data_IF_973083082286
#
_entry.id   IF_973083082286
#
_cell.length_a   1.000
_cell.length_b   1.000
_cell.length_c   1.000
_cell.angle_alpha   90.00
_cell.angle_beta   90.00
_cell.angle_gamma   90.00
#
_symmetry.space_group_name_H-M   'P 1'
#
loop_
_entity.id
_entity.type
_entity.pdbx_description
1 polymer ?
#
# COMPACT_ATOMS: atom_id res chain seq x y z
N UNK A 1 -48.65 11.63 28.10
CA UNK A 1 -48.48 12.07 26.60
C UNK A 1 -47.65 11.91 25.69
N UNK A 2 -47.44 10.74 25.55
CA UNK A 2 -45.95 9.96 24.60
C UNK A 2 -45.75 10.32 23.28
N UNK A 3 -44.55 11.48 22.95
CA UNK A 3 -44.34 12.09 21.69
C UNK A 3 -44.08 10.99 21.07
N UNK A 4 -44.69 10.02 20.38
CA UNK A 4 -43.85 9.55 19.10
C UNK A 4 -43.20 10.44 18.52
N UNK A 5 -41.97 10.57 18.15
CA UNK A 5 -41.26 11.23 16.84
C UNK A 5 -40.90 9.65 15.63
N UNK A 6 -41.78 10.66 14.81
CA UNK A 6 -41.71 9.79 13.39
C UNK A 6 -40.51 9.86 13.16
N UNK A 7 -39.65 8.48 12.91
CA UNK A 7 -38.49 8.52 11.82
C UNK A 7 -38.91 8.58 10.45
N UNK A 8 -38.75 9.56 9.86
CA UNK A 8 -39.16 9.09 8.44
C UNK A 8 -38.10 8.35 7.85
N UNK A 9 -38.15 7.56 7.18
CA UNK A 9 -37.17 6.23 6.32
C UNK A 9 -36.62 7.05 5.32
N UNK A 10 -35.37 8.17 5.04
CA UNK A 10 -35.23 8.47 4.06
C UNK A 10 -34.71 7.53 3.13
N UNK A 11 -35.96 7.60 2.35
CA UNK A 11 -35.19 7.01 0.94
C UNK A 11 -34.13 7.57 0.22
N UNK A 12 -33.40 6.35 -0.17
CA UNK A 12 -31.99 6.54 -0.75
C UNK A 12 -32.18 7.10 -1.95
N UNK A 13 -32.61 7.84 -2.43
CA UNK A 13 -32.22 8.57 -3.64
C UNK A 13 -30.39 7.58 -4.58
N UNK A 14 -30.85 7.76 -5.48
CA UNK A 14 -29.39 7.23 -6.55
C UNK A 14 -28.05 8.36 -6.40
N UNK A 15 -28.33 8.89 -5.26
CA UNK A 15 -27.13 10.03 -5.42
C UNK A 15 -26.17 9.64 -4.31
N UNK A 16 -25.94 8.29 -3.74
CA UNK A 16 -25.06 7.32 -3.80
C UNK A 16 -24.08 6.67 -3.98
N UNK A 17 -23.81 7.06 -5.06
CA UNK A 17 -22.93 6.67 -5.91
C UNK A 17 -21.12 7.49 -5.54
N UNK A 18 -21.36 8.42 -5.56
CA UNK A 18 -19.94 9.47 -5.07
C UNK A 18 -19.22 9.90 -4.02
N UNK A 19 -20.57 9.26 -2.70
CA UNK A 19 -19.98 9.68 -1.85
C UNK A 19 -20.29 8.82 -0.50
N UNK A 20 -19.22 8.79 0.59
CA UNK A 20 -19.10 8.14 1.63
C UNK A 20 -20.43 8.65 2.77
N UNK A 21 -21.21 8.61 3.20
CA UNK A 21 -22.42 9.24 4.18
C UNK A 21 -21.96 8.63 5.41
N UNK A 22 -22.00 9.27 6.64
CA UNK A 22 -21.38 8.73 7.48
C UNK A 22 -22.46 9.41 9.04
N UNK A 23 -23.28 8.47 9.87
CA UNK A 23 -24.28 8.68 10.31
C UNK A 23 -23.78 8.56 11.61
N UNK A 24 -23.55 10.19 12.48
CA UNK A 24 -23.43 10.09 13.90
C UNK A 24 -24.35 10.42 15.12
N UNK A 25 -24.41 10.13 16.04
CA UNK A 25 -24.93 10.51 17.04
C UNK A 25 -24.38 11.79 17.83
N UNK A 26 -24.91 12.94 18.22
CA UNK A 26 -24.35 13.50 19.11
C UNK A 26 -25.37 13.53 20.89
N UNK A 27 -24.10 14.48 21.69
CA UNK A 27 -24.97 13.69 23.39
C UNK A 27 -26.16 14.56 23.46
N UNK A 28 -26.61 15.17 21.98
CA UNK A 28 -28.15 16.13 21.98
C UNK A 28 -29.43 15.26 21.27
N UNK A 29 -28.75 13.68 21.42
CA UNK A 29 -29.64 13.09 20.76
C UNK A 29 -29.88 13.62 18.67
N UNK A 30 -29.12 14.23 18.51
CA UNK A 30 -29.38 14.97 17.42
C UNK A 30 -28.93 14.12 16.39
N UNK A 31 -29.87 14.23 15.19
CA UNK A 31 -28.84 13.53 13.96
C UNK A 31 -28.05 14.21 12.81
N UNK A 32 -26.53 13.99 12.45
CA UNK A 32 -26.38 14.92 11.57
C UNK A 32 -25.49 13.38 10.63
N UNK A 33 -25.63 14.45 9.53
CA UNK A 33 -25.19 13.79 8.50
C UNK A 33 -24.05 14.34 7.57
N UNK A 34 -22.58 14.30 8.01
CA UNK A 34 -21.65 14.72 7.69
C UNK A 34 -21.15 14.43 6.37
N UNK A 35 -21.18 15.24 5.37
CA UNK A 35 -20.32 14.77 4.40
C UNK A 35 -18.56 15.05 4.38
N UNK A 36 -18.11 13.86 3.65
CA UNK A 36 -16.69 13.44 3.97
C UNK A 36 -15.95 14.64 3.40
N UNK A 37 -16.40 16.33 2.91
CA UNK A 37 -15.19 16.99 2.61
C UNK A 37 -14.37 17.63 3.51
N UNK A 38 -13.79 16.64 4.03
CA UNK A 38 -12.71 16.63 4.88
C UNK A 38 -11.46 17.34 4.27
N UNK A 39 -11.14 18.08 3.67
CA UNK A 39 -10.32 19.65 2.96
C UNK A 39 -9.42 20.16 3.82
N UNK A 40 -9.57 20.28 5.28
CA UNK A 40 -9.22 21.38 6.10
C UNK A 40 -9.78 20.79 7.77
N UNK A 41 -9.07 20.43 8.67
CA UNK A 41 -9.28 20.83 9.95
C UNK A 41 -9.70 21.91 10.54
N UNK A 42 -8.87 22.94 10.27
CA UNK A 42 -9.77 24.36 10.46
C UNK A 42 -10.78 24.53 10.68
N UNK A 43 -11.63 23.80 9.69
CA UNK A 43 -12.91 24.49 10.32
C UNK A 43 -13.83 23.45 11.39
N UNK A 44 -13.59 22.29 11.91
CA UNK A 44 -13.45 21.33 13.09
C UNK A 44 -13.02 22.20 14.64
N UNK A 45 -12.45 23.27 14.55
CA UNK A 45 -12.13 24.04 15.59
C UNK A 45 -11.02 23.16 16.91
N UNK A 46 -10.61 22.25 16.13
CA UNK A 46 -9.89 21.46 17.11
C UNK A 46 -8.20 21.27 16.63
N UNK A 47 -7.14 21.91 16.96
CA UNK A 47 -6.00 21.72 16.15
C UNK A 47 -5.32 20.56 17.55
N UNK A 48 -4.01 20.01 16.29
CA UNK A 48 -2.98 19.15 16.91
C UNK A 48 -1.80 20.05 17.40
N UNK A 49 -1.74 19.74 18.44
CA UNK A 49 -0.08 20.73 19.32
C UNK A 49 0.96 20.49 18.43
N UNK A 50 2.01 21.48 17.93
CA UNK A 50 2.79 21.51 17.48
C UNK A 50 3.89 20.77 17.93
N UNK A 51 3.92 19.58 17.61
CA UNK A 51 5.35 18.89 18.56
C UNK A 51 6.31 18.47 17.04
N UNK A 52 7.51 18.69 17.68
CA UNK A 52 9.05 18.19 16.87
C UNK A 52 8.55 16.71 15.94
N UNK A 53 8.49 16.54 14.86
CA UNK A 53 8.31 15.86 13.72
C UNK A 53 10.08 15.20 13.60
N UNK A 54 10.43 14.13 13.88
CA UNK A 54 12.05 14.06 14.06
C UNK A 54 12.36 12.99 12.83
N UNK A 55 11.33 11.89 12.49
CA UNK A 55 10.81 11.21 11.42
C UNK A 55 11.13 12.34 10.13
N UNK A 56 10.86 13.14 10.43
CA UNK A 56 11.23 13.92 8.84
C UNK A 56 12.67 13.86 8.59
N UNK A 57 13.33 13.37 9.33
CA UNK A 57 14.81 13.61 8.68
C UNK A 57 15.75 12.16 8.66
N UNK A 58 14.77 11.43 8.91
CA UNK A 58 15.08 9.72 9.58
C UNK A 58 14.51 8.93 7.67
N UNK A 59 14.86 9.84 7.11
CA UNK A 59 15.08 8.78 5.24
C UNK A 59 15.99 7.75 5.20
N UNK A 60 15.74 6.59 5.41
CA UNK A 60 16.45 5.76 4.99
C UNK A 60 18.02 5.65 3.78
N UNK A 61 18.56 5.06 4.44
CA UNK A 61 20.19 5.31 3.40
C UNK A 61 20.04 3.94 3.30
N UNK A 62 20.60 4.28 1.36
CA UNK A 62 21.02 2.98 1.29
C UNK A 62 22.43 2.59 2.11
N UNK A 63 23.01 1.04 2.42
CA UNK A 63 24.06 1.08 2.55
C UNK A 63 25.23 0.65 1.51
N UNK A 64 24.92 0.74 0.75
CA UNK A 64 25.59 0.49 -0.79
C UNK A 64 26.04 1.79 -1.61
N UNK A 65 26.91 2.59 -1.00
CA UNK A 65 27.55 3.51 -1.48
C UNK A 65 28.27 3.33 -3.44
N UNK A 66 28.64 1.99 -3.63
CA UNK A 66 29.79 2.09 -4.96
C UNK A 66 28.94 0.90 -5.20
N UNK A 67 29.23 0.27 -6.46
CA UNK A 67 28.43 -0.49 -7.50
C UNK A 67 27.26 -1.15 -7.43
N UNK A 68 26.33 -0.58 -8.47
CA UNK A 68 25.00 -1.35 -9.45
C UNK A 68 25.52 -2.94 -8.90
N UNK A 69 24.09 -3.43 -8.01
CA UNK A 69 24.01 -4.91 -8.05
C UNK A 69 24.05 -5.36 -9.28
N UNK A 70 24.97 -5.52 -10.59
CA UNK A 70 25.39 -6.17 -11.67
C UNK A 70 26.21 -7.26 -10.92
N UNK A 71 25.23 -8.41 -10.93
CA UNK A 71 26.02 -9.66 -10.62
C UNK A 71 26.01 -10.37 -9.08
N UNK A 72 24.42 -10.47 -8.94
CA UNK A 72 23.71 -11.62 -8.55
C UNK A 72 23.85 -12.75 -9.51
N UNK A 73 24.30 -13.79 -9.34
CA UNK A 73 25.00 -15.33 -10.18
C UNK A 73 23.19 -15.81 -10.08
N UNK A 74 22.66 -15.42 -9.75
CA UNK A 74 20.99 -15.95 -9.25
C UNK A 74 20.02 -15.70 -10.69
N UNK A 75 19.53 -16.49 -11.35
CA UNK A 75 18.84 -16.36 -12.58
C UNK A 75 17.20 -15.99 -11.92
N UNK A 76 17.13 -15.00 -11.85
CA UNK A 76 15.81 -14.15 -11.04
C UNK A 76 14.75 -14.34 -12.25
N UNK A 77 13.81 -15.10 -11.98
CA UNK A 77 12.72 -15.22 -12.79
C UNK A 77 11.58 -14.09 -13.17
N UNK A 78 11.28 -13.74 -14.75
CA UNK A 78 10.13 -12.47 -14.67
C UNK A 78 8.90 -12.85 -13.78
N UNK A 79 8.48 -11.42 -13.43
CA UNK A 79 6.90 -12.02 -12.42
C UNK A 79 6.08 -12.82 -13.34
N UNK A 80 5.94 -12.37 -14.74
CA UNK A 80 5.03 -13.04 -15.31
C UNK A 80 5.16 -14.99 -15.67
N UNK A 81 6.43 -15.25 -15.41
CA UNK A 81 6.76 -16.53 -15.43
C UNK A 81 5.91 -17.45 -13.97
N UNK A 82 6.23 -16.52 -13.06
CA UNK A 82 5.73 -16.97 -11.35
C UNK A 82 4.54 -17.06 -10.84
N UNK A 83 3.71 -15.93 -10.95
CA UNK A 83 2.81 -15.49 -11.19
C UNK A 83 1.37 -16.24 -11.40
N UNK A 84 0.28 -16.65 -10.71
CA UNK A 84 0.15 -16.10 -9.36
C UNK A 84 0.71 -17.26 -8.44
N UNK A 85 1.17 -16.40 -7.52
CA UNK A 85 2.04 -17.13 -6.40
C UNK A 85 1.29 -16.91 -5.06
N UNK A 86 1.52 -18.00 -3.98
CA UNK A 86 0.89 -18.16 -2.82
C UNK A 86 2.40 -18.01 -2.06
N UNK A 87 2.26 -16.66 -0.69
CA UNK A 87 3.41 -16.43 -0.19
C UNK A 87 3.80 -17.20 1.36
N UNK A 88 4.29 -18.52 0.63
CA UNK A 88 4.54 -19.00 1.57
C UNK A 88 5.76 -19.09 2.23
N UNK A 89 6.25 -18.46 1.03
CA UNK A 89 8.32 -18.51 1.52
C UNK A 89 8.48 -16.97 0.74
N UNK A 90 9.92 -16.69 0.65
CA UNK A 90 10.07 -15.56 0.26
C UNK A 90 10.22 -15.42 -1.33
N UNK A 91 10.08 -14.72 -1.88
CA UNK A 91 9.79 -14.70 -3.70
C UNK A 91 10.31 -13.38 -3.80
N UNK A 92 11.40 -13.84 -4.91
CA UNK A 92 12.13 -12.56 -6.03
C UNK A 92 11.81 -12.74 -7.26
N UNK A 93 11.33 -11.66 -7.81
CA UNK A 93 10.81 -11.86 -9.23
C UNK A 93 11.49 -10.38 -9.91
N UNK A 94 12.05 -10.44 -11.08
CA UNK A 94 11.99 -9.07 -12.21
C UNK A 94 10.62 -8.87 -12.61
N UNK A 95 10.59 -7.05 -12.08
CA UNK A 95 9.19 -6.63 -12.89
C UNK A 95 9.85 -5.26 -13.83
N UNK A 96 9.10 -5.30 -15.01
CA UNK A 96 9.46 -4.40 -16.36
C UNK A 96 8.82 -2.72 -15.68
N UNK A 97 9.29 -1.99 -15.85
CA UNK A 97 9.25 -0.59 -15.61
C UNK A 97 8.82 -0.13 -17.25
N UNK A 98 7.64 1.07 -17.43
CA UNK A 98 7.05 1.23 -18.58
C UNK A 98 7.99 2.21 -18.85
N UNK A 99 9.10 2.83 -18.37
CA UNK A 99 9.87 3.50 -18.43
C UNK A 99 11.09 4.21 -17.89
N UNK A 100 11.91 4.17 -18.40
CA UNK A 100 13.77 4.62 -17.81
C UNK A 100 14.23 5.96 -17.78
N UNK A 101 15.05 6.28 -17.13
CA UNK A 101 15.48 7.49 -17.37
C UNK A 101 14.92 8.73 -17.79
N UNK A 102 13.53 8.81 -16.78
CA UNK A 102 12.49 10.18 -16.51
C UNK A 102 13.60 11.16 -16.13
N UNK A 103 12.58 12.43 -16.74
CA UNK A 103 13.24 13.85 -16.71
C UNK A 103 12.54 14.10 -15.31
N UNK A 104 13.61 15.43 -14.72
CA UNK A 104 13.12 15.74 -13.23
C UNK A 104 11.78 16.01 -13.28
N UNK A 105 11.14 16.92 -14.25
CA UNK A 105 9.58 17.23 -14.66
C UNK A 105 8.87 16.26 -14.69
N UNK A 106 9.48 15.30 -15.56
CA UNK A 106 8.33 13.95 -15.46
C UNK A 106 7.90 13.21 -14.58
N UNK A 107 8.90 13.47 -13.24
CA UNK A 107 8.83 12.50 -12.27
C UNK A 107 7.53 13.40 -11.10
N UNK A 108 8.17 14.68 -11.03
CA UNK A 108 7.40 15.41 -10.79
C UNK A 108 5.71 15.55 -11.05
N UNK A 109 5.59 15.68 -12.74
CA UNK A 109 4.49 15.34 -12.80
C UNK A 109 3.60 13.38 -12.82
N UNK A 110 4.30 12.57 -12.69
CA UNK A 110 4.24 11.30 -12.67
C UNK A 110 4.73 10.53 -11.34
N UNK A 111 4.40 10.38 -11.13
CA UNK A 111 4.79 8.96 -9.30
C UNK A 111 4.58 7.56 -10.74
N UNK A 112 6.13 7.36 -10.16
CA UNK A 112 5.63 5.41 -10.91
C UNK A 112 5.24 4.86 -9.67
N UNK A 113 4.49 3.95 -9.90
CA UNK A 113 3.70 2.74 -8.87
C UNK A 113 3.80 1.43 -9.09
N UNK A 114 4.50 0.68 -8.18
CA UNK A 114 4.80 -1.06 -7.74
C UNK A 114 3.55 -1.51 -7.43
N UNK A 115 2.56 -2.06 -8.32
CA UNK A 115 1.00 -2.24 -8.12
C UNK A 115 1.33 -3.72 -7.88
N UNK A 116 1.25 -4.75 -7.09
CA UNK A 116 1.14 -6.06 -6.36
C UNK A 116 -0.87 -6.05 -6.20
N UNK A 117 -1.07 -7.29 -7.14
CA UNK A 117 -2.73 -7.64 -7.14
C UNK A 117 -2.66 -9.00 -5.89
N UNK A 118 -3.42 -8.90 -4.87
CA UNK A 118 -3.60 -9.47 -3.84
C UNK A 118 -4.87 -10.12 -3.83
N UNK A 119 -4.56 -12.15 -3.55
CA UNK A 119 -6.26 -12.54 -3.01
C UNK A 119 -5.95 -12.75 -1.66
N UNK A 120 -6.48 -12.48 -0.10
CA UNK A 120 -6.09 -12.97 0.95
C UNK A 120 -7.55 -12.92 1.80
N UNK A 121 -7.48 -14.30 2.56
CA UNK A 121 -7.95 -14.21 3.52
C UNK A 121 -8.50 -13.20 4.58
N UNK A 122 -9.28 -12.19 4.65
CA UNK A 122 -9.60 -11.21 5.00
C UNK A 122 -9.26 -11.62 6.89
N UNK A 123 -10.01 -12.74 7.43
CA UNK A 123 -10.26 -13.17 8.97
C UNK A 123 -8.82 -13.39 9.14
N UNK A 124 -7.62 -13.25 8.74
CA UNK A 124 -6.12 -13.54 8.85
C UNK A 124 -5.52 -12.43 9.51
N UNK A 125 -5.09 -12.45 10.57
CA UNK A 125 -3.70 -11.38 10.43
C UNK A 125 -2.84 -11.59 9.71
N UNK A 126 -2.21 -10.65 8.32
CA UNK A 126 -1.54 -11.36 7.74
C UNK A 126 -0.37 -10.10 7.53
N UNK A 127 0.55 -10.42 7.04
CA UNK A 127 1.74 -9.22 7.03
C UNK A 127 2.71 -9.78 5.61
N UNK A 128 3.89 -9.62 5.10
CA UNK A 128 4.79 -9.09 4.41
C UNK A 128 5.50 -8.08 4.03
N UNK A 129 6.56 -7.84 3.96
CA UNK A 129 7.11 -6.59 3.63
C UNK A 129 7.80 -7.01 2.23
N UNK A 130 7.83 -5.87 1.51
CA UNK A 130 8.76 -5.76 0.40
C UNK A 130 9.58 -4.83 0.14
N UNK A 131 10.56 -5.59 -0.96
CA UNK A 131 12.27 -4.96 -0.44
C UNK A 131 12.20 -4.68 -2.45
N UNK A 132 13.22 -3.74 -2.43
CA UNK A 132 13.88 -3.54 -3.81
C UNK A 132 15.43 -3.37 -4.04
N UNK A 133 15.41 -4.66 -5.04
CA UNK A 133 17.20 -5.03 -5.48
C UNK A 133 17.81 -5.19 -3.90
N UNK A 134 16.91 -5.77 -3.06
CA UNK A 134 18.21 -6.25 -2.31
C UNK A 134 19.15 -7.89 -2.29
N UNK A 135 20.00 -8.08 -2.04
CA UNK A 135 21.07 -9.15 -2.15
C UNK A 135 20.53 -9.83 -1.61
N UNK A 136 20.83 -11.31 -1.90
CA UNK A 136 20.30 -12.54 -1.23
C UNK A 136 20.85 -12.68 -0.12
N UNK A 137 21.49 -11.64 0.78
CA UNK A 137 21.91 -11.77 2.49
C UNK A 137 20.39 -11.54 3.38
N UNK A 138 19.31 -11.43 3.11
CA UNK A 138 18.10 -10.48 3.81
C UNK A 138 18.06 -10.42 5.30
N UNK A 139 19.02 -9.61 5.51
CA UNK A 139 18.81 -9.40 7.54
C UNK A 139 17.34 -8.49 7.18
N UNK A 140 16.28 -9.61 7.04
CA UNK A 140 14.64 -9.19 7.21
C UNK A 140 14.17 -8.36 8.33
N UNK A 141 15.09 -8.26 9.58
CA UNK A 141 14.94 -7.57 10.86
C UNK A 141 15.37 -6.15 10.23
N UNK A 142 16.23 -5.73 9.49
CA UNK A 142 16.94 -4.41 9.29
C UNK A 142 15.92 -3.97 8.00
N UNK A 143 15.14 -2.51 8.78
CA UNK A 143 13.89 -1.99 8.18
C UNK A 143 14.82 -0.36 7.91
N UNK A 144 15.38 -0.34 8.34
CA UNK A 144 16.42 1.08 8.15
C UNK A 144 17.10 1.30 6.97
N UNK A 145 16.65 0.97 5.94
CA UNK A 145 17.39 0.48 4.83
C UNK A 145 16.83 1.50 3.39
N UNK A 146 17.02 2.22 2.77
CA UNK A 146 16.85 2.77 1.33
C UNK A 146 15.73 1.26 0.59
N UNK A 147 16.62 -0.21 0.16
CA UNK A 147 15.73 -0.85 0.02
C UNK A 147 14.66 -1.84 0.37
N UNK A 148 14.27 -1.41 1.54
CA UNK A 148 12.62 -1.69 2.31
C UNK A 148 11.66 -0.39 1.88
N UNK A 149 11.02 -1.44 0.69
CA UNK A 149 9.63 -0.21 0.09
C UNK A 149 8.48 -0.22 0.91
N UNK A 150 7.83 -0.94 1.97
CA UNK A 150 6.85 -0.89 2.77
C UNK A 150 6.18 -2.67 3.50
N UNK A 151 5.46 -1.82 4.10
CA UNK A 151 4.91 -3.62 4.65
C UNK A 151 3.12 -3.52 3.89
N UNK A 152 2.97 -4.67 3.70
CA UNK A 152 1.21 -4.82 3.69
C UNK A 152 0.95 -5.86 4.84
N UNK A 153 0.06 -4.96 5.32
CA UNK A 153 -0.68 -5.92 6.86
C UNK A 153 -2.17 -5.63 6.46
N UNK A 154 -2.64 -7.05 6.56
CA UNK A 154 -4.03 -6.95 7.25
C UNK A 154 -4.31 -7.69 8.73
N UNK A 155 -5.37 -6.60 9.12
CA UNK A 155 -6.07 -6.76 10.48
C UNK A 155 -6.90 -7.94 10.21
N UNK A 156 -7.45 -8.75 11.06
CA UNK A 156 -8.29 -9.81 11.31
C UNK A 156 -9.17 -8.95 11.49
N UNK A 157 -10.66 -9.26 10.62
CA UNK A 157 -11.69 -8.83 10.79
C UNK A 157 -12.77 -9.92 9.91
N UNK A 158 -13.54 -10.07 11.37
CA UNK A 158 -14.67 -11.39 11.16
C UNK A 158 -16.10 -10.52 10.69
N UNK A 159 -16.75 -10.57 9.59
CA UNK A 159 -18.33 -9.88 9.85
C UNK A 159 -19.31 -11.36 9.81
N UNK A 160 -20.48 -11.04 10.69
CA UNK A 160 -21.42 -11.99 10.90
C UNK A 160 -22.03 -12.81 9.59
N UNK A 161 -21.77 -11.78 8.84
CA UNK A 161 -22.32 -12.14 7.39
C UNK A 161 -21.79 -12.47 5.99
N UNK A 162 -20.40 -11.41 6.64
CA UNK A 162 -19.46 -12.33 5.42
C UNK A 162 -19.68 -14.33 5.27
N UNK A 163 -19.50 -14.50 4.17
CA UNK A 163 -19.26 -15.80 3.93
C UNK A 163 -17.90 -16.28 4.28
N UNK A 164 -17.97 -17.09 5.77
CA UNK A 164 -16.93 -17.00 6.24
C UNK A 164 -15.34 -17.92 5.29
N UNK A 165 -15.53 -17.53 3.90
CA UNK A 165 -14.53 -18.42 3.10
C UNK A 165 -13.93 -17.33 1.86
N UNK A 166 -14.81 -16.21 1.70
CA UNK A 166 -14.74 -15.55 -0.04
C UNK A 166 -13.57 -14.95 0.54
N UNK A 167 -12.38 -15.02 -0.84
CA UNK A 167 -10.75 -14.15 -0.55
C UNK A 167 -11.40 -12.42 -0.95
N UNK A 168 -10.55 -11.82 -0.18
CA UNK A 168 -10.38 -10.55 -0.43
C UNK A 168 -9.19 -10.45 -1.81
N UNK A 169 -10.10 -9.19 -2.73
CA UNK A 169 -9.22 -8.66 -3.60
C UNK A 169 -8.20 -6.93 -3.46
N UNK A 170 -7.26 -7.12 -3.25
CA UNK A 170 -7.06 -5.85 -3.06
C UNK A 170 -5.35 -5.55 -3.95
N UNK A 171 -5.43 -4.19 -4.62
CA UNK A 171 -4.16 -3.46 -5.17
C UNK A 171 -3.13 -2.76 -3.89
N UNK A 172 -2.18 -3.70 -3.75
CA UNK A 172 -1.19 -2.44 -3.03
C UNK A 172 -0.21 -2.13 -3.60
N UNK A 173 -0.56 -1.01 -3.54
CA UNK A 173 0.21 0.48 -4.53
C UNK A 173 1.54 1.04 -3.66
N UNK A 174 2.69 1.23 -3.99
CA UNK A 174 3.98 1.18 -3.51
C UNK A 174 4.75 2.45 -4.48
N UNK A 175 5.29 3.57 -3.97
CA UNK A 175 5.56 4.77 -4.62
C UNK A 175 7.34 4.44 -4.52
N UNK A 176 7.89 4.19 -6.12
CA UNK A 176 9.60 3.41 -5.80
C UNK A 176 9.83 4.60 -6.58
N UNK A 177 9.68 6.02 -7.33
CA UNK A 177 10.30 7.02 -7.65
C UNK A 177 11.49 7.86 -6.85
N UNK A 178 11.21 7.83 -5.94
CA UNK A 178 12.56 7.92 -5.26
C UNK A 178 13.57 7.56 -4.81
N UNK A 179 13.00 5.98 -4.30
CA UNK A 179 13.54 4.87 -4.36
C UNK A 179 14.43 4.36 -5.02
N UNK A 180 13.98 4.31 -6.75
CA UNK A 180 15.04 3.88 -7.61
C UNK A 180 15.76 4.68 -7.56
N UNK A 181 16.28 6.52 -7.32
CA UNK A 181 17.26 7.43 -7.47
C UNK A 181 18.42 7.23 -6.53
N UNK A 182 17.88 6.98 -5.05
CA UNK A 182 18.10 6.28 -4.05
C UNK A 182 19.11 5.42 -4.39
N UNK A 183 18.34 4.48 -4.96
CA UNK A 183 19.41 3.33 -5.25
C UNK A 183 20.26 3.20 -6.71
N UNK A 184 19.88 4.24 -7.54
CA UNK A 184 20.93 4.34 -8.66
C UNK A 184 20.47 3.44 -9.80
N UNK A 185 19.00 3.03 -10.00
CA UNK A 185 18.27 2.09 -10.39
C UNK A 185 17.37 2.52 -12.18
N UNK A 186 17.61 4.33 -11.88
CA UNK A 186 16.62 4.64 -12.82
C UNK A 186 16.57 4.25 -14.34
N UNK A 187 18.24 3.86 -14.91
CA UNK A 187 18.17 3.47 -15.97
C UNK A 187 17.84 1.80 -16.41
N UNK A 188 17.60 1.13 -15.49
CA UNK A 188 17.65 -0.12 -15.17
C UNK A 188 15.80 -0.41 -15.89
N UNK A 189 15.90 -1.26 -16.87
CA UNK A 189 14.67 -1.74 -17.40
C UNK A 189 13.66 -3.06 -16.80
N UNK A 190 14.72 -3.00 -16.01
CA UNK A 190 13.89 -4.69 -14.73
C UNK A 190 14.61 -3.82 -13.72
N UNK A 191 13.56 -4.46 -12.67
CA UNK A 191 14.16 -4.30 -10.96
C UNK A 191 13.86 -5.64 -10.64
N UNK A 192 14.54 -5.89 -9.23
CA UNK A 192 13.80 -6.93 -8.50
C UNK A 192 13.30 -6.58 -7.09
N UNK A 193 12.16 -7.12 -7.44
CA UNK A 193 10.82 -7.24 -6.16
C UNK A 193 11.14 -8.48 -5.49
N UNK A 194 11.14 -7.83 -4.12
CA UNK A 194 11.48 -9.47 -3.13
C UNK A 194 10.68 -8.75 -2.43
N UNK A 195 9.27 -9.82 -1.81
CA UNK A 195 8.66 -10.32 -0.90
C UNK A 195 8.50 -11.21 0.15
N UNK A 196 8.69 -10.50 1.08
CA UNK A 196 9.18 -11.63 2.92
C UNK A 196 7.63 -11.35 3.13
N UNK A 197 7.24 -12.66 3.10
CA UNK A 197 6.23 -13.13 4.02
C UNK A 197 6.44 -12.92 5.70
N UNK A 198 6.13 -12.20 6.60
CA UNK A 198 6.39 -12.41 8.06
C UNK A 198 5.23 -13.15 8.77
N UNK A 199 4.04 -13.04 8.54
CA UNK A 199 2.97 -13.58 9.19
C UNK A 199 1.67 -13.82 8.04
N UNK A 200 1.24 -15.53 8.11
CA UNK A 200 0.08 -16.09 8.07
C UNK A 200 0.32 -15.91 6.41
N UNK A 201 1.28 -16.23 5.59
CA UNK A 201 1.41 -15.51 4.35
C UNK A 201 0.91 -16.81 3.03
N UNK A 202 0.38 -17.77 4.07
CA UNK A 202 -0.01 -18.84 3.09
C UNK A 202 -1.35 -18.65 2.55
N UNK A 203 -2.23 -17.56 3.62
CA UNK A 203 -3.74 -17.21 3.21
C UNK A 203 -3.29 -16.22 2.53
N UNK A 204 -2.49 -15.83 1.96
CA UNK A 204 -2.01 -14.98 0.40
C UNK A 204 -1.60 -15.20 -0.64
N UNK A 205 -2.12 -14.58 -1.52
CA UNK A 205 -1.41 -14.45 -3.37
C UNK A 205 -1.34 -13.77 -3.53
N UNK A 206 -0.52 -13.25 -4.45
CA UNK A 206 0.07 -12.59 -5.52
C UNK A 206 0.10 -13.13 -6.63
N UNK A 207 -1.61 -12.33 -7.30
CA UNK A 207 -1.52 -12.67 -8.55
C UNK A 207 -1.31 -11.94 -9.61
N UNK A 208 -0.90 -10.88 -9.80
CA UNK A 208 -0.15 -9.84 -10.25
C UNK A 208 0.61 -9.20 -10.07
N UNK A 209 1.91 -8.88 -10.81
CA UNK A 209 2.40 -7.72 -10.32
C UNK A 209 2.63 -6.85 -11.62
N UNK A 210 2.39 -5.18 -11.77
CA UNK A 210 2.73 -4.22 -12.75
C UNK A 210 3.27 -3.37 -12.15
N UNK A 211 4.31 -2.14 -12.61
CA UNK A 211 4.63 -0.72 -12.68
C UNK A 211 4.01 0.15 -13.43
N UNK A 212 3.14 1.34 -12.67
CA UNK A 212 2.16 1.90 -13.36
C UNK A 212 2.57 3.86 -12.99
N UNK A 213 2.35 4.28 -14.15
CA UNK A 213 2.45 5.57 -13.79
C UNK A 213 1.27 6.68 -13.42
N UNK A 214 0.74 7.74 -12.68
CA UNK A 214 -0.03 8.05 -11.71
C UNK A 214 0.08 9.01 -12.19
N UNK A 215 -0.61 10.16 -12.65
CA UNK A 215 -0.62 11.26 -12.47
C UNK A 215 -0.25 12.16 -11.19
N UNK A 216 0.04 13.27 -10.49
CA UNK A 216 0.52 13.59 -9.05
C UNK A 216 -1.28 14.78 -9.14
#
# INVERSE_FOLDING_TARGET
MISIVYIQELKTSEYTKKHTLRIYYHKHVQLFVIHLICRLISFLLLLFMDMPTQWMRSRPTSKKKTQSARSTKISIPLAINILPTTLQQTVTFYVMRPKTSRSKQEKADMEELLNLNLTYDETKYIRFDVFLNEDNLLKVFELDRAEYLGSFANLAHIHENSNENQPKTTTYSLAITELLEDLGLELDKNVAVTVVPKYNGEFMTINSVDVSLLSC
#
